data_IF_936355848397
#
_entry.id   IF_936355848397
#
_cell.length_a   1.000
_cell.length_b   1.000
_cell.length_c   1.000
_cell.angle_alpha   90.00
_cell.angle_beta   90.00
_cell.angle_gamma   90.00
#
_symmetry.space_group_name_H-M   'P 1'
#
loop_
_entity.id
_entity.type
_entity.pdbx_description
1 polymer ?
#
# COMPACT_ATOMS: atom_id res chain seq x y z
N UNK A 1 21.39 28.82 -6.39
CA UNK A 1 21.59 28.64 -4.94
C UNK A 1 22.23 27.60 -4.54
N UNK A 2 23.36 27.78 -3.44
CA UNK A 2 24.13 26.56 -2.64
C UNK A 2 22.96 25.64 -1.85
N UNK A 3 23.19 24.35 -2.06
CA UNK A 3 22.54 23.64 -1.16
C UNK A 3 23.17 23.52 0.02
N UNK A 4 22.60 23.51 1.13
CA UNK A 4 23.07 23.51 2.39
C UNK A 4 24.97 22.77 2.70
N UNK A 5 26.01 23.32 2.88
CA UNK A 5 26.82 22.61 2.99
C UNK A 5 26.70 20.80 3.55
N UNK A 6 25.91 20.54 4.43
CA UNK A 6 25.84 19.19 4.90
C UNK A 6 24.75 18.58 3.80
N UNK A 7 24.20 18.94 2.71
CA UNK A 7 24.10 18.34 1.57
C UNK A 7 24.82 18.19 0.18
N UNK A 8 25.35 19.64 0.13
CA UNK A 8 26.29 19.58 -1.29
C UNK A 8 27.33 18.63 -1.70
N UNK A 9 27.20 18.50 -2.65
CA UNK A 9 28.25 17.05 -3.16
C UNK A 9 28.11 15.81 -2.37
N UNK A 10 26.63 15.60 -1.84
CA UNK A 10 26.36 14.28 -1.20
C UNK A 10 25.51 13.64 -1.80
N UNK A 11 24.02 14.19 -2.36
CA UNK A 11 22.83 13.91 -2.51
C UNK A 11 23.27 13.09 -3.67
N UNK A 12 23.08 11.31 -3.98
CA UNK A 12 22.54 10.53 -4.63
C UNK A 12 21.32 9.95 -5.48
N UNK A 13 20.41 10.65 -4.94
CA UNK A 13 19.11 10.78 -5.71
C UNK A 13 17.85 11.73 -4.67
N UNK A 14 17.29 12.30 -5.99
CA UNK A 14 16.09 13.63 -5.68
C UNK A 14 14.54 12.73 -6.08
N UNK A 15 13.61 12.80 -5.16
CA UNK A 15 12.28 12.58 -5.76
C UNK A 15 11.45 14.12 -5.34
N UNK A 16 10.70 14.39 -6.44
CA UNK A 16 9.69 15.15 -5.97
C UNK A 16 8.32 15.40 -6.13
N UNK A 17 7.76 15.19 -5.71
CA UNK A 17 6.26 15.24 -5.51
C UNK A 17 5.03 16.67 -4.67
N UNK A 18 4.08 17.29 -5.86
CA UNK A 18 3.74 18.56 -5.08
C UNK A 18 4.95 19.45 -4.69
N UNK A 19 4.35 20.56 -3.13
CA UNK A 19 5.23 21.77 -2.56
C UNK A 19 6.30 20.55 -2.27
N UNK A 20 6.91 19.83 -2.01
CA UNK A 20 7.95 19.27 -1.42
C UNK A 20 9.15 18.12 -2.33
N UNK A 21 10.18 18.10 -1.79
CA UNK A 21 11.17 17.56 -2.45
C UNK A 21 11.61 16.57 -1.33
N UNK A 22 11.96 15.04 -1.75
CA UNK A 22 12.87 14.24 -1.00
C UNK A 22 14.50 14.21 -1.44
N UNK A 23 15.67 14.31 -0.90
CA UNK A 23 16.84 13.77 -1.16
C UNK A 23 17.09 12.70 -0.40
N UNK A 24 18.00 11.83 -1.03
CA UNK A 24 19.01 11.12 -0.44
C UNK A 24 20.51 11.10 -0.18
N UNK A 25 20.80 10.76 0.72
CA UNK A 25 23.08 10.65 0.63
C UNK A 25 22.87 9.46 0.51
N UNK A 26 24.14 8.98 0.28
CA UNK A 26 25.38 7.70 0.17
C UNK A 26 24.91 7.09 1.10
N UNK A 27 24.49 7.41 2.63
CA UNK A 27 24.24 6.55 3.60
C UNK A 27 23.10 6.17 3.49
N UNK A 28 22.15 6.45 2.63
CA UNK A 28 20.62 6.53 2.39
C UNK A 28 19.69 7.37 3.36
N UNK A 29 20.54 8.46 3.92
CA UNK A 29 19.46 9.11 4.81
C UNK A 29 18.25 9.73 4.01
N UNK A 30 17.32 10.52 4.17
CA UNK A 30 16.30 11.27 3.91
C UNK A 30 16.86 13.01 4.35
N UNK A 31 16.31 13.90 3.72
CA UNK A 31 16.29 15.21 3.78
C UNK A 31 15.20 15.15 3.36
N UNK A 32 14.33 16.08 3.68
CA UNK A 32 12.98 17.05 2.71
C UNK A 32 13.09 18.28 2.80
N UNK A 33 12.50 18.97 1.90
CA UNK A 33 11.92 20.33 1.52
C UNK A 33 10.76 20.16 1.31
N UNK A 34 10.07 21.51 1.96
CA UNK A 34 8.85 21.95 1.85
C UNK A 34 8.69 23.58 1.15
N UNK A 35 7.84 24.01 0.22
CA UNK A 35 8.03 24.93 -0.59
C UNK A 35 8.64 25.34 -1.70
N UNK A 36 8.58 23.96 -2.13
CA UNK A 36 9.22 23.74 -3.24
C UNK A 36 8.51 24.76 -4.48
N UNK A 37 7.45 25.12 -4.20
CA UNK A 37 6.41 26.23 -5.06
C UNK A 37 6.21 27.46 -4.85
N UNK A 38 6.80 27.50 -3.89
CA UNK A 38 7.70 29.01 -3.42
C UNK A 38 8.43 29.88 -3.91
N UNK A 39 8.96 30.74 -3.59
CA UNK A 39 10.15 31.57 -4.18
C UNK A 39 11.62 30.79 -2.97
N UNK A 40 12.67 30.48 -3.68
CA UNK A 40 13.63 30.27 -2.82
C UNK A 40 14.34 30.46 -1.85
N UNK A 41 14.08 31.22 -1.25
CA UNK A 41 14.34 31.98 0.27
C UNK A 41 12.86 31.49 0.99
N UNK A 42 12.43 30.62 0.98
CA UNK A 42 11.30 29.85 1.58
C UNK A 42 11.15 28.56 1.77
N UNK A 43 12.48 28.16 0.80
CA UNK A 43 12.57 26.80 1.06
C UNK A 43 13.14 25.81 1.99
N UNK A 44 12.53 24.77 3.02
CA UNK A 44 12.92 24.97 4.33
C UNK A 44 13.41 23.53 4.31
N UNK A 45 14.68 23.04 4.41
CA UNK A 45 15.38 21.65 4.85
C UNK A 45 14.78 21.14 6.09
N UNK A 46 15.06 19.82 6.14
CA UNK A 46 15.10 19.73 7.15
C UNK A 46 15.28 17.93 7.15
N UNK A 47 15.96 17.06 7.86
CA UNK A 47 16.17 16.01 7.76
C UNK A 47 15.54 15.26 9.21
N UNK A 48 14.68 15.97 9.92
CA UNK A 48 14.28 15.38 10.83
C UNK A 48 12.72 14.60 10.43
N UNK A 49 12.58 13.45 10.71
CA UNK A 49 11.51 12.12 10.58
C UNK A 49 11.47 11.02 11.54
N UNK A 50 10.46 10.88 11.62
CA UNK A 50 9.63 10.33 12.67
C UNK A 50 8.96 10.30 13.98
N UNK A 51 8.96 9.66 15.09
CA UNK A 51 8.68 9.91 15.95
C UNK A 51 8.70 10.72 16.99
N UNK A 52 8.33 11.69 17.94
CA UNK A 52 6.94 12.19 17.61
C UNK A 52 6.86 13.12 16.64
N UNK A 53 6.15 12.70 15.33
CA UNK A 53 5.64 13.95 14.39
C UNK A 53 6.32 14.61 13.78
N UNK A 54 7.44 14.32 12.72
CA UNK A 54 8.57 14.57 12.56
C UNK A 54 9.67 15.60 13.54
N UNK A 55 9.58 14.71 14.90
CA UNK A 55 10.42 15.30 15.84
C UNK A 55 11.33 14.45 16.02
N UNK A 56 11.79 13.08 15.41
CA UNK A 56 12.49 12.33 15.68
C UNK A 56 14.00 13.02 14.72
N UNK A 57 14.89 11.70 15.50
CA UNK A 57 16.49 12.20 14.85
C UNK A 57 16.98 12.38 13.43
N UNK A 58 15.74 11.67 12.57
CA UNK A 58 16.07 11.02 10.92
C UNK A 58 15.69 9.76 10.89
N UNK A 59 15.60 9.34 9.37
CA UNK A 59 15.22 8.52 9.14
C UNK A 59 15.94 8.05 7.02
N UNK A 60 16.11 6.87 7.28
CA UNK A 60 17.20 5.77 5.81
C UNK A 60 16.11 5.64 4.82
N UNK A 61 16.06 5.50 3.63
CA UNK A 61 15.15 4.83 3.01
C UNK A 61 15.98 3.47 3.39
N UNK A 62 14.93 2.16 3.52
CA UNK A 62 14.98 0.84 3.93
C UNK A 62 16.45 0.36 3.21
N UNK A 63 17.01 0.03 3.81
CA UNK A 63 18.36 -0.74 3.48
C UNK A 63 18.16 -1.87 2.12
N UNK A 64 18.90 -1.45 1.23
CA UNK A 64 18.80 -2.63 0.15
C UNK A 64 18.19 -2.73 -1.32
N UNK A 65 16.98 -1.12 -0.80
CA UNK A 65 15.94 -0.77 -1.65
C UNK A 65 16.48 -0.98 -3.29
N UNK A 66 15.96 -1.54 -3.94
CA UNK A 66 15.97 -1.69 -5.62
C UNK A 66 15.54 0.28 -6.31
N UNK A 67 14.52 0.56 -5.57
CA UNK A 67 13.80 1.54 -6.33
C UNK A 67 13.07 2.50 -4.62
N UNK A 68 13.31 4.05 -5.01
CA UNK A 68 12.46 4.48 -4.02
C UNK A 68 11.80 5.62 -4.68
N UNK A 69 11.05 6.50 -3.71
CA UNK A 69 10.30 7.46 -4.53
C UNK A 69 9.08 8.27 -3.69
N UNK A 70 9.36 9.84 -3.70
CA UNK A 70 8.56 10.23 -2.78
C UNK A 70 7.30 10.35 -3.00
N UNK A 71 6.16 10.24 -1.99
CA UNK A 71 4.55 10.97 -2.42
C UNK A 71 3.90 11.83 -1.59
N UNK A 72 3.58 12.81 -1.86
CA UNK A 72 2.64 14.09 -1.28
C UNK A 72 1.25 13.81 -1.31
N UNK A 73 0.30 13.69 -0.92
CA UNK A 73 -1.00 14.09 -1.11
C UNK A 73 -1.39 15.06 -0.23
N UNK A 74 -1.67 16.76 -1.31
CA UNK A 74 -2.10 17.59 -0.54
C UNK A 74 -3.72 18.63 -0.37
N UNK A 75 -3.59 19.03 0.29
CA UNK A 75 -4.98 19.95 0.06
C UNK A 75 -4.88 21.25 -0.87
N UNK A 76 -3.69 21.74 -1.06
CA UNK A 76 -2.92 22.51 -2.20
C UNK A 76 -3.38 22.47 -3.60
N UNK A 77 -3.11 21.12 -3.44
CA UNK A 77 -3.11 20.67 -5.33
C UNK A 77 -4.52 19.63 -5.38
N UNK A 78 -4.14 18.42 -4.51
CA UNK A 78 -5.26 17.71 -4.79
C UNK A 78 -6.44 17.68 -3.91
N UNK A 79 -6.34 18.35 -3.32
CA UNK A 79 -7.79 19.02 -2.43
C UNK A 79 -8.89 17.61 -1.96
N UNK A 80 -8.92 16.81 -2.49
CA UNK A 80 -9.52 15.47 -2.38
C UNK A 80 -8.91 14.04 -3.05
N UNK A 81 -9.59 13.14 -2.08
CA UNK A 81 -8.79 11.85 -2.50
C UNK A 81 -10.65 11.22 -2.60
N UNK A 82 -10.62 9.89 -3.57
CA UNK A 82 -12.08 9.02 -3.38
C UNK A 82 -11.95 7.98 -3.01
N UNK A 83 -12.70 7.46 -1.73
CA UNK A 83 -12.87 6.11 -1.44
C UNK A 83 -13.12 5.00 -2.68
N UNK A 84 -13.37 3.77 -2.17
CA UNK A 84 -14.10 2.56 -2.67
C UNK A 84 -15.37 2.56 -2.70
N UNK A 85 -15.75 3.35 -1.94
CA UNK A 85 -17.35 3.79 -2.39
C UNK A 85 -18.16 4.44 -3.28
N UNK A 86 -16.54 5.20 -3.69
CA UNK A 86 -16.83 7.03 -4.51
C UNK A 86 -17.26 7.91 -3.88
N UNK A 87 -16.39 8.31 -2.51
CA UNK A 87 -16.87 9.68 -1.29
C UNK A 87 -15.78 10.08 -1.81
N UNK A 88 -15.98 11.44 -1.95
CA UNK A 88 -14.40 11.88 -1.86
C UNK A 88 -14.68 12.93 -0.48
N UNK A 89 -13.09 12.59 -0.22
CA UNK A 89 -12.80 12.74 1.38
C UNK A 89 -11.84 13.87 1.31
N UNK A 90 -11.72 15.05 2.26
CA UNK A 90 -10.88 16.18 1.83
C UNK A 90 -9.46 15.46 2.17
N UNK A 91 -8.37 16.32 1.88
CA UNK A 91 -6.87 15.75 1.68
C UNK A 91 -6.56 16.62 3.34
N UNK A 92 -6.30 16.29 4.25
CA UNK A 92 -6.08 16.64 5.53
C UNK A 92 -4.92 17.95 5.67
N UNK A 93 -4.97 18.86 6.18
CA UNK A 93 -4.16 20.10 6.55
C UNK A 93 -2.65 19.83 6.76
N UNK A 94 -2.24 18.07 7.03
CA UNK A 94 -1.17 18.13 7.90
C UNK A 94 -0.14 17.70 6.18
N UNK A 95 -1.04 17.31 5.32
CA UNK A 95 -0.56 16.80 3.80
C UNK A 95 -0.52 14.85 4.24
N UNK A 96 -0.18 14.38 3.38
CA UNK A 96 0.29 12.89 3.71
C UNK A 96 1.50 12.65 2.87
N UNK A 97 3.02 12.03 3.62
CA UNK A 97 3.78 12.33 2.55
C UNK A 97 4.82 11.05 3.08
N UNK A 98 4.84 10.52 1.64
CA UNK A 98 5.84 9.03 2.41
C UNK A 98 6.90 8.85 1.26
N UNK A 99 7.84 8.59 2.19
CA UNK A 99 9.06 7.79 1.09
C UNK A 99 8.31 6.11 0.62
N UNK A 100 8.12 5.93 -0.57
CA UNK A 100 7.80 4.54 -0.88
C UNK A 100 9.41 3.66 -1.35
N UNK A 101 9.42 3.00 -1.26
CA UNK A 101 10.79 1.64 -1.01
C UNK A 101 10.44 0.47 -1.34
N UNK A 102 10.60 -0.36 -2.65
CA UNK A 102 11.21 -1.26 -3.07
C UNK A 102 11.85 -2.26 -2.78
N UNK A 103 11.84 -3.22 -2.60
CA UNK A 103 13.12 -4.03 -1.80
C UNK A 103 13.40 -4.60 -2.97
N UNK A 104 14.53 -5.44 -3.13
CA UNK A 104 15.39 -5.77 -3.65
C UNK A 104 15.24 -6.83 -5.08
N UNK A 105 14.37 -7.64 -4.27
CA UNK A 105 13.49 -8.81 -5.53
C UNK A 105 12.60 -8.29 -5.88
N UNK A 106 12.19 -7.28 -5.40
CA UNK A 106 10.67 -6.57 -6.07
C UNK A 106 9.29 -7.02 -5.38
N UNK A 107 9.27 -7.64 -4.60
CA UNK A 107 8.41 -8.29 -3.74
C UNK A 107 7.83 -7.54 -2.43
N UNK A 108 8.10 -6.62 -2.39
CA UNK A 108 7.36 -5.75 -1.03
C UNK A 108 7.56 -4.11 -1.25
N UNK A 109 7.03 -3.13 -0.67
CA UNK A 109 6.61 -2.13 -0.88
C UNK A 109 6.54 -1.58 0.61
N UNK A 110 8.17 -1.10 1.38
CA UNK A 110 7.93 -0.64 2.10
C UNK A 110 7.83 0.96 2.40
N UNK A 111 7.13 1.68 3.27
CA UNK A 111 6.71 3.17 3.48
C UNK A 111 7.25 3.88 4.56
N UNK A 112 7.81 4.89 4.63
CA UNK A 112 8.63 5.76 5.43
C UNK A 112 7.53 6.70 5.67
N UNK A 113 7.12 7.13 6.90
CA UNK A 113 6.29 8.16 7.30
C UNK A 113 6.65 8.90 8.19
N UNK A 114 6.91 10.24 8.15
CA UNK A 114 7.14 11.63 9.00
C UNK A 114 6.77 11.51 10.15
N UNK A 115 6.00 10.67 10.61
CA UNK A 115 4.97 10.44 11.93
C UNK A 115 5.06 9.26 12.32
N UNK A 116 6.06 8.43 11.83
CA UNK A 116 5.98 7.23 12.23
C UNK A 116 7.20 6.21 12.53
N UNK A 117 7.49 5.68 13.62
CA UNK A 117 8.77 5.48 14.07
C UNK A 117 9.97 4.68 12.95
N UNK A 118 10.77 4.92 12.99
CA UNK A 118 12.02 4.75 12.39
C UNK A 118 12.77 3.41 12.16
N UNK A 119 11.90 2.41 11.70
CA UNK A 119 12.04 0.92 11.93
C UNK A 119 12.05 -0.13 10.46
N UNK A 120 11.27 0.96 9.49
CA UNK A 120 10.60 0.02 8.32
C UNK A 120 10.01 -0.69 8.34
N UNK A 121 9.52 -1.12 9.18
CA UNK A 121 8.32 -2.33 9.34
C UNK A 121 7.29 -1.70 8.89
N UNK A 122 6.55 -1.03 8.03
CA UNK A 122 5.25 -0.54 7.80
C UNK A 122 5.87 -1.07 6.43
N UNK A 123 4.42 -1.62 5.33
CA UNK A 123 4.76 -2.25 4.58
C UNK A 123 3.01 -2.32 3.69
N UNK A 124 3.28 -1.64 2.44
CA UNK A 124 2.16 -2.20 1.50
C UNK A 124 2.22 -3.18 0.25
N UNK A 125 1.51 -4.27 0.78
CA UNK A 125 1.67 -5.35 -0.17
C UNK A 125 1.70 -5.00 -1.80
N UNK A 126 2.74 -6.08 -2.16
CA UNK A 126 2.56 -5.64 -3.83
C UNK A 126 0.97 -6.44 -4.57
N UNK A 127 0.76 -6.07 -5.75
CA UNK A 127 -0.62 -6.84 -6.57
C UNK A 127 -0.07 -8.46 -6.27
N UNK A 128 -1.18 -9.10 -6.32
CA UNK A 128 -1.36 -10.84 -6.02
C UNK A 128 -1.26 -11.14 -5.14
N UNK A 129 -1.76 -10.10 -4.07
CA UNK A 129 -1.60 -10.72 -2.66
C UNK A 129 -0.43 -10.83 -1.67
N UNK A 130 0.87 -9.24 -2.59
CA UNK A 130 1.91 -9.25 -2.22
C UNK A 130 3.10 -10.24 -2.61
N UNK A 131 3.12 -11.00 -3.52
CA UNK A 131 3.82 -11.85 -4.45
C UNK A 131 4.47 -11.21 -5.93
N UNK A 132 3.44 -9.98 -6.07
CA UNK A 132 3.86 -9.29 -7.56
C UNK A 132 4.99 -9.10 -7.17
N UNK A 133 6.36 -9.43 -8.49
CA UNK A 133 7.81 -8.80 -8.39
C UNK A 133 7.72 -8.10 -8.85
N UNK A 134 7.64 -6.49 -9.35
CA UNK A 134 7.92 -5.47 -9.53
C UNK A 134 9.55 -5.09 -9.67
N UNK A 135 10.24 -4.77 -10.84
CA UNK A 135 10.65 -4.20 -11.29
C UNK A 135 11.14 -2.33 -11.59
N UNK A 136 10.01 -1.89 -10.98
CA UNK A 136 10.07 -0.25 -10.83
C UNK A 136 8.82 -0.06 -9.93
N UNK A 137 8.75 1.44 -9.20
CA UNK A 137 8.06 1.77 -8.24
C UNK A 137 8.23 3.27 -9.08
N UNK A 138 6.99 3.93 -9.01
CA UNK A 138 6.68 5.48 -8.61
C UNK A 138 5.75 5.83 -8.19
N UNK A 139 5.27 6.58 -7.72
CA UNK A 139 4.27 7.43 -6.43
C UNK A 139 4.68 8.86 -6.67
N UNK A 140 3.34 9.35 -6.96
CA UNK A 140 2.53 10.59 -6.63
C UNK A 140 1.19 10.76 -5.97
N UNK A 141 0.73 11.46 -5.07
CA UNK A 141 -0.09 11.95 -4.13
C UNK A 141 -0.81 10.56 -3.82
N UNK A 142 -0.39 9.68 -2.93
CA UNK A 142 -0.57 8.49 -3.02
C UNK A 142 -0.70 7.41 -4.05
N UNK A 143 -0.68 7.63 -5.00
CA UNK A 143 -0.73 6.87 -5.95
C UNK A 143 0.49 6.20 -6.83
N UNK A 144 0.80 4.47 -6.25
CA UNK A 144 1.51 4.08 -6.34
C UNK A 144 1.00 3.52 -8.00
N UNK A 145 2.46 3.15 -8.95
CA UNK A 145 2.16 2.77 -10.12
C UNK A 145 3.51 1.35 -10.18
N UNK A 146 3.33 0.45 -10.31
CA UNK A 146 4.64 -0.87 -10.58
C UNK A 146 4.38 -1.29 -11.98
N UNK A 147 5.71 -2.01 -12.10
CA UNK A 147 6.20 -2.77 -13.37
C UNK A 147 6.84 -4.01 -13.34
N UNK A 148 6.29 -4.86 -13.64
CA UNK A 148 7.36 -6.45 -13.92
C UNK A 148 8.17 -6.49 -14.84
N UNK A 149 9.00 -7.84 -14.94
CA UNK A 149 9.63 -7.98 -16.40
C UNK A 149 9.21 -7.90 -17.81
N UNK A 150 7.80 -8.35 -17.33
CA UNK A 150 7.09 -8.74 -19.22
C UNK A 150 5.88 -7.13 -19.13
N UNK A 151 6.29 -6.28 -18.27
CA UNK A 151 5.26 -4.83 -18.57
C UNK A 151 4.29 -5.07 -18.43
N UNK A 152 3.70 -5.95 -17.52
CA UNK A 152 2.41 -5.85 -17.09
C UNK A 152 2.89 -4.84 -15.61
N UNK A 153 1.46 -3.78 -15.62
CA UNK A 153 1.06 -2.76 -14.91
C UNK A 153 0.05 -2.36 -14.20
N UNK A 154 0.84 -2.38 -12.58
CA UNK A 154 -0.51 -1.78 -11.75
C UNK A 154 -0.49 -0.62 -11.11
N UNK A 155 -1.65 -0.24 -10.70
CA UNK A 155 -1.25 1.21 -9.81
C UNK A 155 -2.59 0.74 -8.45
N UNK A 156 -2.07 1.60 -7.59
CA UNK A 156 -2.95 1.71 -6.32
C UNK A 156 -3.10 2.98 -5.33
N UNK A 157 -3.78 3.57 -5.10
CA UNK A 157 -4.06 4.25 -3.87
C UNK A 157 -4.23 4.03 -2.76
N UNK A 158 -3.05 4.65 -1.66
CA UNK A 158 -2.64 4.15 -1.00
C UNK A 158 -1.65 4.89 -0.01
N UNK A 159 -2.34 5.07 1.61
CA UNK A 159 -1.07 5.41 1.94
C UNK A 159 -1.93 5.33 3.24
N UNK A 160 -1.04 6.41 4.37
CA UNK A 160 -1.28 5.57 6.11
C UNK A 160 -2.76 6.45 6.34
N UNK A 161 -3.26 7.40 5.73
CA UNK A 161 -4.43 7.22 6.19
C UNK A 161 -6.08 6.73 5.30
N UNK A 162 -5.81 6.69 3.95
CA UNK A 162 -6.26 5.85 3.05
C UNK A 162 -6.56 4.65 3.41
N UNK A 163 -5.15 3.57 3.90
CA UNK A 163 -5.34 2.18 4.44
C UNK A 163 -6.30 2.37 6.06
N UNK A 164 -7.14 3.33 6.61
CA UNK A 164 -7.41 2.55 7.85
C UNK A 164 -6.58 2.91 9.25
N UNK A 165 -5.05 3.06 8.53
CA UNK A 165 -4.29 2.92 10.11
C UNK A 165 -4.11 3.66 10.60
N UNK A 166 -4.81 5.01 10.80
CA UNK A 166 -4.68 6.38 11.46
C UNK A 166 -6.24 6.78 11.73
N UNK A 167 -6.72 5.66 12.65
CA UNK A 167 -7.92 5.59 13.78
C UNK A 167 -8.13 7.10 14.63
N UNK A 168 -7.18 7.03 14.83
CA UNK A 168 -6.95 8.53 15.74
C UNK A 168 -7.40 9.54 15.13
N UNK A 169 -7.40 10.02 13.81
CA UNK A 169 -7.99 11.07 13.84
C UNK A 169 -9.20 10.83 12.30
N UNK A 170 -9.08 9.48 12.08
CA UNK A 170 -10.45 9.31 10.99
C UNK A 170 -11.80 8.49 11.57
N UNK A 171 -12.51 8.19 10.80
CA UNK A 171 -13.35 7.48 11.14
C UNK A 171 -13.70 6.57 10.09
N UNK A 172 -13.63 4.79 9.78
CA UNK A 172 -13.04 4.10 9.20
C UNK A 172 -14.40 2.74 9.06
N UNK A 173 -14.63 2.39 8.31
CA UNK A 173 -16.06 1.60 7.67
C UNK A 173 -16.07 0.42 6.95
N UNK A 174 -16.00 -0.85 6.98
CA UNK A 174 -15.99 -1.87 6.18
C UNK A 174 -17.69 -2.17 5.77
N UNK A 175 -18.76 -1.58 5.83
CA UNK A 175 -20.07 -1.20 5.87
C UNK A 175 -20.50 -0.17 4.87
N UNK A 176 -21.59 -0.14 3.79
CA UNK A 176 -21.41 0.51 2.62
C UNK A 176 -21.66 1.93 2.71
N UNK A 177 -20.79 2.55 2.99
CA UNK A 177 -20.72 4.27 2.99
C UNK A 177 -21.73 4.89 2.08
N UNK A 178 -21.98 4.10 0.97
CA UNK A 178 -22.59 5.14 -0.44
C UNK A 178 -23.68 5.42 -0.05
N UNK A 179 -23.84 7.01 -0.20
CA UNK A 179 -24.93 8.03 -0.10
C UNK A 179 -25.28 8.50 1.38
N UNK A 180 -24.07 8.17 1.89
CA UNK A 180 -24.27 8.73 3.64
C UNK A 180 -23.65 9.74 3.52
N UNK A 181 -24.08 10.98 4.33
CA UNK A 181 -24.46 12.40 4.99
C UNK A 181 -23.16 13.05 4.95
N UNK A 182 -22.22 11.74 5.79
CA UNK A 182 -20.89 12.45 6.53
C UNK A 182 -20.30 11.15 6.37
N UNK A 183 -19.94 10.16 5.50
CA UNK A 183 -19.25 9.09 5.20
C UNK A 183 -17.85 8.83 6.07
N UNK A 184 -18.25 7.78 6.70
CA UNK A 184 -16.48 7.54 7.13
C UNK A 184 -15.73 7.12 5.89
N UNK A 185 -14.64 7.02 6.15
CA UNK A 185 -13.71 6.16 5.08
C UNK A 185 -14.29 4.67 4.76
N UNK A 186 -14.18 5.00 3.71
CA UNK A 186 -14.69 3.34 3.38
C UNK A 186 -13.74 2.13 2.99
N UNK A 187 -13.63 1.31 3.72
CA UNK A 187 -12.63 -0.18 3.92
C UNK A 187 -13.34 -1.30 3.44
N UNK A 188 -12.58 -2.00 2.59
CA UNK A 188 -11.23 -2.34 2.55
C UNK A 188 -10.78 -0.61 1.91
N UNK A 189 -9.27 -0.30 1.72
CA UNK A 189 -8.87 0.50 0.59
C UNK A 189 -8.65 -0.05 -0.39
N UNK A 190 -8.36 1.09 -1.48
CA UNK A 190 -8.45 0.87 -2.62
C UNK A 190 -7.33 0.00 -3.17
N UNK A 191 -7.70 -1.34 -3.71
CA UNK A 191 -7.11 -2.39 -3.93
C UNK A 191 -6.33 -2.19 -5.51
N UNK A 192 -5.03 -3.00 -5.84
CA UNK A 192 -4.23 -3.23 -7.16
C UNK A 192 -5.52 -2.98 -8.39
N UNK A 193 -4.84 -1.74 -9.65
CA UNK A 193 -5.70 -1.64 -10.59
C UNK A 193 -4.98 -2.12 -11.40
N UNK A 194 -5.13 -3.26 -12.54
CA UNK A 194 -4.12 -3.44 -13.62
C UNK A 194 -4.56 -2.57 -14.69
N UNK A 195 -3.72 -2.46 -15.25
CA UNK A 195 -3.54 -1.12 -16.19
C UNK A 195 -3.44 -1.87 -17.55
N UNK A 196 -3.73 -1.16 -18.89
CA UNK A 196 -3.70 -1.88 -20.03
C UNK A 196 -1.86 -2.09 -20.56
N UNK A 197 -2.02 -2.91 -21.47
CA UNK A 197 -0.44 -3.03 -21.88
C UNK A 197 0.04 -1.88 -22.94
N UNK A 198 0.99 -1.25 -22.82
CA UNK A 198 1.97 -0.81 -24.13
C UNK A 198 1.63 -1.71 -25.21
N UNK A 199 1.32 -1.00 -26.40
CA UNK A 199 1.04 -1.42 -27.64
C UNK A 199 1.94 -2.45 -28.00
N UNK A 200 1.85 -3.86 -28.91
CA UNK A 200 3.00 -4.90 -29.03
C UNK A 200 3.54 -3.87 -29.82
N UNK A 201 3.46 -2.96 -30.58
CA UNK A 201 4.53 -2.24 -31.35
C UNK A 201 5.55 -1.57 -30.75
N UNK A 202 5.35 -0.98 -29.44
CA UNK A 202 6.29 -0.53 -28.39
C UNK A 202 6.98 -1.32 -27.78
N UNK A 203 8.39 -0.51 -27.60
CA UNK A 203 9.40 -1.38 -26.37
C UNK A 203 9.37 -0.26 -25.12
N UNK A 204 9.50 -0.92 -24.25
CA UNK A 204 9.05 -0.08 -22.82
C UNK A 204 10.32 -0.54 -21.88
N UNK A 205 10.76 0.18 -21.13
CA UNK A 205 11.72 0.46 -20.16
C UNK A 205 11.02 0.54 -18.21
N UNK A 206 12.15 -0.14 -17.49
CA UNK A 206 11.41 0.31 -15.92
C UNK A 206 11.59 1.68 -15.85
N UNK A 207 11.95 2.33 -16.52
CA UNK A 207 11.50 3.87 -15.72
C UNK A 207 10.37 4.54 -16.47
N UNK A 208 9.74 4.23 -15.46
CA UNK A 208 8.03 5.00 -15.14
C UNK A 208 8.23 6.11 -14.13
N UNK A 209 6.90 7.02 -14.54
CA UNK A 209 6.14 7.73 -13.09
C UNK A 209 5.05 8.32 -13.66
N UNK A 210 4.37 8.74 -12.04
CA UNK A 210 3.20 9.41 -12.16
C UNK A 210 3.20 10.53 -11.86
N UNK A 211 2.28 11.39 -12.43
CA UNK A 211 2.56 12.75 -12.70
C UNK A 211 1.18 13.65 -12.23
N UNK A 212 0.88 14.24 -11.26
CA UNK A 212 -0.17 14.90 -10.97
C UNK A 212 -0.72 16.16 -11.92
N UNK A 213 -1.88 16.03 -12.55
CA UNK A 213 -2.62 16.52 -13.74
C UNK A 213 -3.34 17.82 -13.10
N UNK A 214 -4.38 17.42 -12.22
CA UNK A 214 -5.01 18.32 -11.35
C UNK A 214 -5.46 17.98 -9.69
N UNK A 215 -6.98 18.32 -9.79
CA UNK A 215 -7.64 18.14 -8.43
C UNK A 215 -7.94 16.54 -8.44
N UNK A 216 -7.73 15.67 -7.34
CA UNK A 216 -8.44 14.54 -6.67
C UNK A 216 -7.71 13.17 -7.23
N UNK A 217 -8.09 12.38 -6.67
CA UNK A 217 -6.75 10.89 -6.86
C UNK A 217 -6.77 10.49 -8.50
N UNK A 218 -7.86 11.09 -9.43
CA UNK A 218 -8.25 10.36 -10.83
C UNK A 218 -7.04 11.02 -11.49
N UNK A 219 -6.96 12.51 -11.14
CA UNK A 219 -6.04 13.64 -12.02
C UNK A 219 -4.80 13.24 -11.83
N UNK A 220 -4.25 11.82 -12.54
CA UNK A 220 -2.63 11.52 -13.21
C UNK A 220 -2.46 11.15 -14.33
N UNK A 221 -1.40 11.01 -14.79
CA UNK A 221 -0.55 10.54 -15.97
C UNK A 221 0.09 9.78 -15.68
N UNK A 222 0.23 8.56 -16.04
CA UNK A 222 1.41 7.56 -15.80
C UNK A 222 1.99 7.72 -17.08
N UNK A 223 3.44 7.32 -16.93
CA UNK A 223 4.38 7.78 -18.31
C UNK A 223 5.26 6.34 -18.02
N UNK A 224 5.44 6.02 -19.46
CA UNK A 224 6.50 4.59 -19.66
C UNK A 224 7.50 5.07 -20.27
N UNK A 225 8.76 4.89 -20.24
CA UNK A 225 9.95 5.15 -21.53
C UNK A 225 9.82 4.33 -22.13
N UNK A 226 10.34 4.22 -22.86
CA UNK A 226 9.78 3.29 -24.14
C UNK A 226 10.60 3.73 -25.96
N UNK A 227 10.23 3.11 -26.99
CA UNK A 227 10.28 3.17 -28.09
C UNK A 227 8.87 2.85 -29.10
N UNK A 228 8.68 3.41 -29.76
CA UNK A 228 7.49 3.47 -30.74
C UNK A 228 8.24 3.35 -32.50
N UNK A 229 7.79 2.43 -33.05
CA UNK A 229 8.91 1.85 -34.43
C UNK A 229 9.73 2.44 -34.33
N UNK A 230 10.92 2.51 -33.37
CA UNK A 230 12.56 2.47 -33.43
C UNK A 230 12.78 3.84 -32.71
N UNK A 231 11.92 4.74 -32.67
CA UNK A 231 11.74 6.12 -32.30
C UNK A 231 11.85 6.21 -30.71
N UNK A 232 12.66 6.88 -30.07
CA UNK A 232 12.90 7.17 -28.71
C UNK A 232 12.00 8.22 -28.04
N UNK A 233 11.25 7.88 -27.12
CA UNK A 233 10.22 9.02 -26.28
C UNK A 233 9.90 8.07 -24.94
N UNK A 234 8.25 8.03 -24.67
CA UNK A 234 7.75 7.85 -23.86
C UNK A 234 6.52 7.57 -23.86
N UNK A 235 5.66 6.71 -23.67
CA UNK A 235 4.31 6.21 -23.73
C UNK A 235 3.46 7.20 -22.33
N UNK A 236 2.34 7.46 -22.52
CA UNK A 236 1.51 8.07 -21.68
C UNK A 236 -0.04 7.63 -21.52
N UNK A 237 -0.72 7.59 -20.41
CA UNK A 237 -1.73 7.74 -20.45
C UNK A 237 -2.44 8.57 -19.02
N UNK A 238 -3.82 8.53 -19.27
CA UNK A 238 -4.49 9.42 -17.93
C UNK A 238 -4.23 8.00 -16.99
N UNK A 239 -4.59 7.98 -16.21
CA UNK A 239 -4.66 7.28 -14.83
C UNK A 239 -6.32 6.26 -15.55
N UNK A 240 -6.87 6.72 -15.76
CA UNK A 240 -8.15 6.09 -16.26
C UNK A 240 -8.54 5.60 -17.52
N UNK A 241 -7.61 6.42 -18.30
CA UNK A 241 -7.87 5.68 -19.69
C UNK A 241 -7.62 4.72 -20.03
N UNK A 242 -8.13 3.70 -21.44
CA UNK A 242 -7.85 2.64 -21.97
C UNK A 242 -6.87 2.53 -22.49
N UNK A 243 -6.04 3.56 -23.40
CA UNK A 243 -5.27 3.46 -24.55
C UNK A 243 -3.97 4.24 -24.13
N UNK A 244 -2.82 3.78 -24.53
CA UNK A 244 -1.32 4.37 -24.45
C UNK A 244 -1.08 5.03 -25.71
N UNK A 245 -0.89 7.05 -25.94
CA UNK A 245 -0.26 7.18 -26.52
C UNK A 245 1.64 7.72 -26.37
N UNK A 246 1.93 7.49 -27.64
CA UNK A 246 3.22 7.75 -27.36
C UNK A 246 4.25 9.33 -28.10
N UNK A 247 4.73 9.57 -26.85
CA UNK A 247 5.29 10.98 -27.29
C UNK A 247 7.20 10.87 -28.21
N UNK A 248 7.54 10.84 -28.77
CA UNK A 248 8.82 11.22 -29.52
C UNK A 248 9.50 12.08 -28.62
N UNK A 249 10.92 11.94 -27.91
CA UNK A 249 11.67 12.94 -27.75
C UNK A 249 12.78 12.74 -28.65
N UNK A 250 13.28 11.70 -28.70
CA UNK A 250 14.80 11.80 -29.60
C UNK A 250 16.05 11.24 -28.00
N UNK A 251 15.89 11.32 -27.08
CA UNK A 251 16.24 11.03 -26.18
C UNK A 251 16.97 9.87 -25.78
N UNK A 252 18.39 9.23 -25.69
CA UNK A 252 18.25 8.10 -25.45
C UNK A 252 17.51 7.20 -24.51
N UNK A 253 17.48 6.07 -23.83
CA UNK A 253 16.59 5.48 -23.35
C UNK A 253 17.64 5.32 -22.01
N UNK A 254 16.68 5.67 -20.92
CA UNK A 254 18.47 5.29 -19.82
C UNK A 254 17.77 4.39 -18.44
N UNK A 255 16.57 3.66 -18.81
CA UNK A 255 16.30 3.01 -18.02
C UNK A 255 16.38 1.09 -19.24
N UNK A 256 16.32 0.30 -17.97
CA UNK A 256 16.61 -0.97 -18.80
C UNK A 256 15.31 -1.52 -19.71
N UNK A 257 15.43 -1.81 -20.82
CA UNK A 257 14.42 -2.70 -21.41
C UNK A 257 13.47 -3.68 -20.47
N UNK A 258 12.56 -3.48 -20.75
CA UNK A 258 11.62 -4.91 -20.40
C UNK A 258 10.79 -5.82 -21.80
N UNK A 259 10.38 -7.15 -21.65
CA UNK A 259 10.19 -7.74 -22.00
C UNK A 259 8.67 -7.38 -22.79
N UNK A 260 7.82 -6.32 -22.60
CA UNK A 260 6.57 -6.06 -23.35
C UNK A 260 5.48 -7.02 -23.75
N UNK A 261 5.71 -8.15 -23.08
CA UNK A 261 4.92 -9.15 -23.61
C UNK A 261 3.10 -8.81 -23.79
N UNK A 262 2.31 -8.91 -25.23
CA UNK A 262 0.78 -8.68 -25.13
C UNK A 262 0.08 -8.83 -24.65
N UNK A 263 0.25 -10.58 -23.75
CA UNK A 263 -0.18 -11.29 -22.62
C UNK A 263 -0.32 -10.73 -21.49
N UNK A 264 -0.78 -11.10 -20.50
CA UNK A 264 -0.48 -10.76 -18.94
C UNK A 264 0.13 -11.84 -18.61
N UNK A 265 1.18 -11.45 -18.02
CA UNK A 265 1.97 -12.81 -17.59
C UNK A 265 2.58 -12.42 -16.04
N UNK A 266 1.37 -11.54 -15.29
CA UNK A 266 1.75 -11.46 -13.39
C UNK A 266 1.47 -12.35 -13.04
N UNK A 267 0.91 -13.38 -13.20
CA UNK A 267 1.20 -14.72 -12.58
C UNK A 267 2.80 -15.28 -12.83
N UNK A 268 3.84 -15.35 -13.50
CA UNK A 268 4.59 -15.99 -14.13
C UNK A 268 5.69 -15.79 -13.24
N UNK A 269 6.23 -14.95 -12.60
CA UNK A 269 6.87 -14.37 -11.56
C UNK A 269 6.70 -13.82 -10.11
N UNK A 270 6.26 -15.03 -9.66
CA UNK A 270 5.20 -14.56 -7.85
C UNK A 270 6.59 -15.10 -6.86
N UNK A 271 6.95 -14.13 -6.25
CA UNK A 271 7.72 -14.66 -4.81
C UNK A 271 6.94 -15.44 -3.77
N UNK A 272 7.61 -16.50 -3.35
CA UNK A 272 6.87 -17.39 -2.27
C UNK A 272 5.74 -16.83 -1.90
N UNK A 273 4.78 -17.73 -1.30
CA UNK A 273 3.93 -17.12 0.00
C UNK A 273 4.59 -17.47 0.96
N UNK A 274 3.52 -15.73 2.32
CA UNK A 274 4.04 -15.67 3.34
C UNK A 274 3.95 -17.09 4.29
N UNK A 275 5.29 -17.21 4.36
CA UNK A 275 5.60 -18.45 5.40
C UNK A 275 4.85 -18.99 7.21
N UNK A 276 3.96 -18.09 7.23
CA UNK A 276 3.42 -17.91 8.23
C UNK A 276 1.68 -18.56 8.26
N UNK A 277 1.17 -19.66 8.44
CA UNK A 277 0.07 -20.54 8.44
C UNK A 277 0.06 -20.91 10.12
N UNK A 278 -1.14 -20.63 10.70
CA UNK A 278 -1.56 -20.86 12.24
C UNK A 278 -3.24 -21.11 12.18
N UNK A 279 -3.00 -22.08 13.04
CA UNK A 279 -4.09 -23.07 13.16
C UNK A 279 -4.47 -23.31 14.26
N UNK A 280 -5.73 -23.57 15.02
CA UNK A 280 -6.20 -23.56 16.37
C UNK A 280 -7.73 -24.14 16.86
N UNK A 281 -8.24 -23.96 18.22
CA UNK A 281 -9.39 -25.05 17.95
C UNK A 281 -9.84 -24.48 19.36
N UNK A 282 -10.89 -23.73 19.33
CA UNK A 282 -11.90 -23.35 20.09
C UNK A 282 -13.34 -24.10 20.65
N UNK A 283 -13.43 -24.73 21.42
CA UNK A 283 -14.45 -26.01 21.72
C UNK A 283 -14.36 -26.89 20.56
N UNK A 284 -15.61 -27.00 19.80
CA UNK A 284 -15.90 -27.60 18.32
C UNK A 284 -15.64 -26.87 17.01
N UNK A 285 -14.92 -25.80 17.23
CA UNK A 285 -14.58 -24.89 16.36
C UNK A 285 -12.60 -25.26 15.89
N UNK A 286 -12.60 -25.68 14.99
CA UNK A 286 -11.39 -25.52 14.46
C UNK A 286 -10.88 -24.22 13.20
N UNK A 287 -9.63 -23.82 13.38
CA UNK A 287 -9.47 -22.14 12.57
C UNK A 287 -8.64 -22.34 12.23
N UNK A 288 -8.14 -21.87 10.66
CA UNK A 288 -6.94 -22.03 10.36
C UNK A 288 -6.84 -20.69 9.30
N UNK A 289 -5.31 -19.91 9.00
CA UNK A 289 -5.26 -19.26 8.55
C UNK A 289 -4.01 -19.49 7.85
N UNK A 290 -4.01 -19.50 5.98
CA UNK A 290 -2.88 -20.09 5.06
C UNK A 290 -2.15 -18.77 4.74
N UNK A 291 -0.87 -18.53 5.05
CA UNK A 291 0.13 -17.40 4.84
C UNK A 291 0.14 -16.30 5.47
N UNK A 292 -0.25 -15.67 5.92
CA UNK A 292 -0.60 -14.77 6.41
C UNK A 292 0.33 -13.73 6.59
N UNK A 293 0.41 -12.47 5.72
CA UNK A 293 1.15 -11.36 5.55
C UNK A 293 0.51 -9.92 5.97
N UNK A 294 1.00 -9.49 7.17
CA UNK A 294 1.40 -8.24 7.46
C UNK A 294 1.03 -7.29 6.72
N UNK A 295 1.44 -7.06 5.64
CA UNK A 295 1.15 -6.48 4.29
C UNK A 295 -0.06 -6.47 3.55
N UNK A 296 -0.60 -7.45 3.57
CA UNK A 296 -2.13 -8.32 3.13
C UNK A 296 -2.89 -7.68 4.01
N UNK A 297 -3.95 -7.05 3.59
CA UNK A 297 -5.25 -6.28 4.51
C UNK A 297 -6.26 -7.42 4.34
N UNK A 298 -6.49 -8.25 3.19
CA UNK A 298 -7.38 -9.23 3.22
C UNK A 298 -6.85 -10.69 3.88
N UNK A 299 -7.29 -11.58 4.34
CA UNK A 299 -6.44 -13.15 4.46
C UNK A 299 -7.77 -13.44 4.54
N UNK A 300 -7.96 -14.78 4.41
CA UNK A 300 -9.44 -15.81 4.53
C UNK A 300 -8.80 -16.40 5.73
N UNK A 301 -10.04 -16.81 6.21
CA UNK A 301 -10.16 -17.31 7.85
C UNK A 301 -10.86 -18.53 7.52
N UNK A 302 -10.75 -19.73 7.87
CA UNK A 302 -11.36 -21.13 7.42
C UNK A 302 -11.79 -21.74 8.93
N UNK A 303 -12.87 -21.75 9.23
CA UNK A 303 -13.78 -21.94 10.15
C UNK A 303 -14.52 -23.40 10.21
N UNK A 304 -13.98 -24.35 10.58
CA UNK A 304 -14.92 -25.68 10.79
C UNK A 304 -14.84 -26.45 12.09
N UNK A 305 -16.20 -26.77 12.10
CA UNK A 305 -16.80 -27.55 12.49
C UNK A 305 -17.68 -28.71 12.68
N UNK A 306 -16.96 -30.26 12.89
CA UNK A 306 -18.14 -31.30 12.27
C UNK A 306 -17.58 -31.33 10.78
N UNK A 307 -18.82 -31.70 9.90
CA UNK A 307 -18.83 -31.45 8.46
C UNK A 307 -18.65 -30.56 7.75
N UNK A 308 -19.31 -29.10 9.03
CA UNK A 308 -19.39 -27.70 8.15
C UNK A 308 -18.06 -27.25 7.99
N UNK A 309 -18.12 -26.28 7.90
CA UNK A 309 -17.40 -25.06 6.72
C UNK A 309 -17.76 -23.87 6.82
N UNK A 310 -17.16 -22.86 7.47
CA UNK A 310 -17.38 -21.34 7.03
C UNK A 310 -16.13 -20.62 6.71
N UNK A 311 -15.86 -20.01 5.40
CA UNK A 311 -15.25 -19.62 5.38
C UNK A 311 -15.24 -17.70 5.80
N UNK A 312 -14.52 -17.12 6.07
CA UNK A 312 -15.04 -15.71 6.06
C UNK A 312 -13.16 -14.95 5.84
N UNK A 313 -13.79 -13.57 5.74
CA UNK A 313 -12.33 -12.80 5.75
C UNK A 313 -11.71 -12.18 7.12
N UNK A 314 -10.60 -12.14 7.51
CA UNK A 314 -10.18 -11.32 8.62
C UNK A 314 -9.48 -10.31 7.85
N UNK A 315 -10.07 -9.27 7.98
CA UNK A 315 -8.83 -7.57 7.65
C UNK A 315 -7.88 -7.43 8.78
N UNK A 316 -6.85 -6.91 8.31
CA UNK A 316 -6.18 -6.56 9.18
C UNK A 316 -5.51 -5.37 8.73
N UNK A 317 -5.20 -4.01 9.63
CA UNK A 317 -4.21 -3.14 9.11
C UNK A 317 -3.78 -2.36 10.10
N UNK A 318 -2.18 -2.40 10.05
CA UNK A 318 -1.20 -1.67 11.09
C UNK A 318 -1.26 -0.60 11.38
N UNK A 319 -1.80 -0.20 12.37
CA UNK A 319 -1.85 0.82 12.58
C UNK A 319 -1.19 2.02 13.18
N UNK A 320 -1.45 3.46 13.67
CA UNK A 320 -0.44 3.84 14.12
C UNK A 320 0.14 3.94 15.79
N UNK A 321 1.38 3.70 15.67
CA UNK A 321 2.29 3.13 16.90
C UNK A 321 3.32 4.59 17.10
N UNK A 322 3.48 4.05 18.19
CA UNK A 322 4.91 5.29 18.76
C UNK A 322 6.47 4.38 19.19
N UNK A 323 6.06 3.37 19.62
CA UNK A 323 6.90 2.08 19.63
C UNK A 323 7.87 1.76 18.53
N UNK A 324 8.96 1.63 18.19
CA UNK A 324 9.92 0.62 17.14
C UNK A 324 9.35 -1.10 17.45
N UNK A 325 9.24 -1.53 15.89
CA UNK A 325 9.24 -2.84 15.61
C UNK A 325 10.07 -3.30 14.80
N UNK A 326 10.54 -4.68 15.06
CA UNK A 326 11.28 -5.33 14.38
C UNK A 326 10.24 -5.23 12.77
N UNK A 327 11.53 -5.90 11.69
CA UNK A 327 10.90 -5.85 10.46
C UNK A 327 10.08 -7.29 10.31
N UNK A 328 9.22 -7.51 9.76
CA UNK A 328 8.56 -9.16 9.51
C UNK A 328 7.56 -9.04 10.96
N UNK A 329 7.58 -10.75 10.95
CA UNK A 329 6.98 -10.97 12.21
C UNK A 329 7.75 -11.62 13.45
N UNK A 330 7.62 -11.18 14.80
CA UNK A 330 8.97 -11.67 15.56
C UNK A 330 8.03 -11.96 16.69
N UNK A 331 8.77 -12.56 17.73
CA UNK A 331 8.57 -12.91 19.14
C UNK A 331 7.78 -11.07 19.96
N UNK A 332 8.20 -10.43 19.13
CA UNK A 332 7.25 -8.61 19.41
C UNK A 332 5.80 -9.52 19.44
N UNK A 333 5.16 -8.68 19.90
CA UNK A 333 3.87 -8.59 19.45
C UNK A 333 3.16 -7.23 18.31
N UNK A 334 2.63 -7.76 17.53
CA UNK A 334 2.37 -6.77 16.37
C UNK A 334 0.77 -6.85 16.60
N UNK A 335 0.19 -5.58 16.56
CA UNK A 335 -1.53 -5.33 17.45
C UNK A 335 -1.65 -4.38 15.64
N UNK A 336 -2.88 -5.27 15.16
CA UNK A 336 -3.60 -4.41 14.39
C UNK A 336 -5.25 -4.29 14.46
N UNK A 337 -5.17 -3.29 13.69
CA UNK A 337 -6.66 -3.29 13.63
C UNK A 337 -7.34 -4.00 12.90
N UNK A 338 -8.18 -4.85 13.47
CA UNK A 338 -8.91 -5.86 12.78
C UNK A 338 -10.19 -5.73 12.00
N UNK A 339 -11.06 -6.91 11.58
CA UNK A 339 -12.36 -6.90 11.20
C UNK A 339 -12.40 -7.95 10.52
N UNK A 340 -13.49 -8.99 11.23
CA UNK A 340 -14.10 -10.54 10.29
C UNK A 340 -15.50 -10.02 9.22
N UNK A 341 -15.23 -9.90 8.63
CA UNK A 341 -16.49 -9.80 7.07
C UNK A 341 -16.88 -11.39 6.80
N UNK A 342 -18.04 -11.54 7.03
CA UNK A 342 -18.90 -12.60 6.58
C UNK A 342 -19.57 -12.13 5.20
N UNK A 343 -19.40 -13.61 4.14
CA UNK A 343 -20.18 -13.49 3.04
C UNK A 343 -21.67 -13.49 3.15
N UNK A 344 -22.27 -12.21 2.79
CA UNK A 344 -23.56 -12.15 2.99
C UNK A 344 -24.83 -13.76 2.68
N UNK A 345 -24.03 -14.23 1.87
CA UNK A 345 -24.62 -15.62 1.74
C UNK A 345 -24.62 -16.42 2.65
N UNK A 346 -23.79 -16.36 3.54
CA UNK A 346 -23.72 -17.03 4.68
C UNK A 346 -24.48 -16.45 5.67
N UNK A 347 -24.40 -15.53 5.74
CA UNK A 347 -25.52 -14.77 6.94
C UNK A 347 -27.34 -14.81 6.42
N UNK A 348 -27.55 -15.16 5.10
CA UNK A 348 -28.92 -15.42 5.04
C UNK A 348 -29.04 -16.71 4.89
N UNK A 349 -28.13 -17.74 4.64
CA UNK A 349 -28.27 -19.19 4.98
C UNK A 349 -27.65 -19.63 6.67
N UNK A 350 -27.81 -18.43 7.11
CA UNK A 350 -26.56 -18.69 8.79
C UNK A 350 -27.59 -20.24 9.25
N UNK A 351 -28.96 -19.75 9.11
CA UNK A 351 -29.80 -21.55 10.06
C UNK A 351 -29.24 -22.66 9.41
N UNK A 352 -28.63 -23.00 8.49
CA UNK A 352 -28.39 -24.45 7.54
C UNK A 352 -26.33 -24.88 8.26
N UNK A 353 -26.00 -23.81 8.73
CA UNK A 353 -24.70 -23.71 9.31
C UNK A 353 -24.89 -25.17 10.13
N UNK A 354 -23.52 -25.22 10.86
CA UNK A 354 -23.66 -26.45 11.41
C UNK A 354 -23.46 -25.59 13.04
N UNK A 355 -24.41 -26.20 14.13
CA UNK A 355 -24.68 -25.80 15.30
C UNK A 355 -23.47 -24.77 15.72
N UNK A 356 -22.17 -24.96 16.01
CA UNK A 356 -21.51 -24.49 16.64
C UNK A 356 -20.73 -23.21 15.96
N UNK A 357 -20.49 -23.43 14.49
CA UNK A 357 -20.27 -21.87 13.34
C UNK A 357 -21.59 -21.08 13.67
N UNK A 358 -23.04 -21.73 13.84
CA UNK A 358 -24.31 -20.77 13.99
C UNK A 358 -23.80 -19.59 15.13
N UNK A 359 -23.53 -20.63 16.48
CA UNK A 359 -23.87 -19.98 17.48
C UNK A 359 -22.49 -19.25 17.45
N UNK A 360 -21.31 -19.69 16.93
CA UNK A 360 -19.89 -18.51 16.49
C UNK A 360 -20.53 -17.11 16.48
N UNK A 361 -21.01 -17.53 15.05
CA UNK A 361 -21.47 -16.31 14.21
C UNK A 361 -22.51 -15.10 15.24
N UNK A 362 -23.84 -15.99 15.80
CA UNK A 362 -24.64 -14.93 16.85
C UNK A 362 -24.09 -14.20 17.67
N UNK A 363 -23.14 -15.26 18.86
CA UNK A 363 -23.00 -14.90 19.71
C UNK A 363 -21.18 -13.87 19.88
N UNK A 364 -20.59 -14.11 18.92
CA UNK A 364 -19.18 -13.25 18.76
C UNK A 364 -19.20 -12.52 17.76
N UNK A 365 -19.89 -13.05 16.80
CA UNK A 365 -20.40 -11.75 15.65
C UNK A 365 -21.35 -10.66 15.03
N UNK A 366 -22.62 -11.46 16.77
CA UNK A 366 -23.71 -10.39 16.41
C UNK A 366 -24.20 -10.75 15.11
N UNK A 367 -24.50 -11.28 14.40
CA UNK A 367 -25.16 -12.17 12.53
C UNK A 367 -24.78 -10.32 12.08
N UNK A 368 -23.70 -9.72 12.46
CA UNK A 368 -23.23 -8.80 11.44
C UNK A 368 -22.25 -9.34 10.70
N UNK A 369 -22.36 -8.29 9.01
CA UNK A 369 -21.77 -8.41 7.60
C UNK A 369 -20.11 -8.12 8.43
N UNK A 370 -19.96 -7.11 9.06
CA UNK A 370 -18.46 -6.74 9.38
C UNK A 370 -18.45 -6.60 10.74
N UNK A 371 -17.82 -7.48 11.64
CA UNK A 371 -17.26 -7.12 12.65
C UNK A 371 -16.19 -6.80 13.52
N UNK A 372 -15.99 -5.37 14.06
CA UNK A 372 -14.14 -5.24 14.59
C UNK A 372 -13.76 -6.02 15.26
N UNK A 373 -12.50 -6.18 15.57
CA UNK A 373 -11.73 -6.77 16.21
C UNK A 373 -9.82 -6.34 16.57
N UNK A 374 -10.03 -6.61 17.80
CA UNK A 374 -8.21 -6.23 17.59
C UNK A 374 -8.02 -7.87 17.36
N UNK A 375 -6.44 -7.99 16.65
CA UNK A 375 -5.45 -8.54 15.95
C UNK A 375 -3.98 -8.71 16.64
N UNK A 376 -3.71 -9.74 17.22
CA UNK A 376 -2.42 -9.94 17.60
C UNK A 376 -1.75 -11.03 16.76
N UNK A 377 -0.56 -10.44 16.59
CA UNK A 377 0.30 -11.37 16.14
C UNK A 377 1.94 -11.78 16.37
N UNK A 378 2.60 -12.90 16.67
CA UNK A 378 3.78 -12.72 16.53
C UNK A 378 4.31 -14.54 15.64
N UNK A 379 5.59 -14.12 15.40
CA UNK A 379 6.16 -15.65 14.54
C UNK A 379 5.37 -16.60 15.25
N UNK A 380 4.73 -17.03 16.12
CA UNK A 380 4.41 -18.24 17.15
C UNK A 380 3.14 -18.28 16.70
N UNK A 381 2.62 -17.29 17.19
CA UNK A 381 0.67 -17.12 17.74
C UNK A 381 0.13 -15.96 16.26
N UNK A 382 -1.32 -16.10 16.29
CA UNK A 382 -2.46 -14.96 16.22
C UNK A 382 -3.63 -15.03 16.98
N UNK A 383 -3.88 -14.20 17.39
CA UNK A 383 -4.76 -14.42 18.27
C UNK A 383 -5.77 -12.93 18.05
N UNK A 384 -7.17 -13.54 17.40
CA UNK A 384 -8.37 -12.99 17.22
C UNK A 384 -9.54 -12.55 17.97
N UNK A 385 -9.12 -11.49 18.71
CA UNK A 385 -9.63 -11.04 20.46
C UNK A 385 -11.29 -11.66 19.75
N UNK A 386 -12.17 -10.76 19.18
CA UNK A 386 -13.99 -11.08 19.01
C UNK A 386 -14.10 -12.83 19.07
N UNK A 387 -13.29 -13.53 18.48
CA UNK A 387 -13.45 -14.85 18.33
C UNK A 387 -13.39 -15.57 19.45
N UNK A 388 -12.15 -14.66 20.37
CA UNK A 388 -12.23 -15.93 21.35
C UNK A 388 -10.41 -16.59 20.95
N UNK A 389 -10.02 -16.76 19.63
CA UNK A 389 -9.16 -17.41 19.26
C UNK A 389 -8.05 -16.92 19.23
N UNK A 390 -7.08 -18.15 19.60
CA UNK A 390 -5.36 -18.00 19.71
C UNK A 390 -5.16 -19.56 18.72
N UNK A 391 -4.64 -18.96 17.37
CA UNK A 391 -3.46 -19.49 16.68
C UNK A 391 -2.88 -19.82 16.84
N UNK A 392 -1.98 -21.33 16.71
CA UNK A 392 -0.49 -21.63 16.82
C UNK A 392 0.26 -21.50 15.52
N UNK A 393 1.36 -21.59 15.18
CA UNK A 393 1.99 -21.17 13.91
C UNK A 393 2.18 -22.95 13.48
N UNK A 394 1.73 -23.61 12.45
CA UNK A 394 1.97 -24.56 11.80
C UNK A 394 2.68 -25.15 11.02
#
# INVERSE_FOLDING_TARGET
MALPDCLAGRITGISVDDDELAAVDDGGRIYTMDHALNAPWTWNWTHRYGTPLWLGDGNTVPYGSARWTWSVLSPGEDRVWRDTAGNDHPVGGAKVSHVFALSPDGSRIRYVDPWLPADHSYEMATPLRGRFQARALSTAASTSLVVNRYGDLYTRLYDFDISGADRVFFGYSYEDQRGAVFPKIQLPAPGWVHQPKVPASGEITDRISVHKTGRGSDARELRIEGRDRGVTGYWHKALTDAAWTFTATGAPLAGALLQNTPDDRSADTLAAPSPYDYAGTDGEVTARIDAFDLAVEDTPLVLRAGDGELRVTLHTVDGLRQSVQARGLTAQPRHFYGNVEIPQSVLDDLGTQHPALRQLVRDRLGSARCTDTDVVVTDRTLTIKRLGLTLNRV
#
